data_IF_822281066681
#
_entry.id   IF_822281066681
#
_cell.length_a   1.000
_cell.length_b   1.000
_cell.length_c   1.000
_cell.angle_alpha   90.00
_cell.angle_beta   90.00
_cell.angle_gamma   90.00
#
_symmetry.space_group_name_H-M   'P 1'
#
loop_
_entity.id
_entity.type
_entity.pdbx_description
1 polymer ?
2 non-polymer ?
3 non-polymer ?
4 non-polymer ?
5 non-polymer ?
6 non-polymer ?
7 non-polymer ?
8 non-polymer ?
9 non-polymer ?
10 water ?
#
# COMPACT_ATOMS: atom_id res chain seq x y z
N UNK A 3 -17.45 -19.06 17.40
CA UNK A 3 -15.99 -18.83 17.17
C UNK A 3 -15.75 -18.32 15.73
N UNK A 4 -14.80 -18.89 14.98
CA UNK A 4 -14.72 -18.71 13.52
C UNK A 4 -15.45 -19.84 12.76
N UNK A 5 -16.60 -19.54 12.10
CA UNK A 5 -17.31 -20.57 11.29
C UNK A 5 -16.51 -21.06 10.08
N UNK A 6 -16.81 -22.25 9.59
CA UNK A 6 -16.27 -22.69 8.30
C UNK A 6 -16.91 -21.81 7.19
N UNK A 7 -16.25 -21.73 6.05
CA UNK A 7 -16.55 -20.74 4.99
C UNK A 7 -17.99 -20.87 4.49
N UNK A 8 -18.38 -22.07 4.09
CA UNK A 8 -19.72 -22.32 3.57
C UNK A 8 -20.80 -21.98 4.59
N UNK A 9 -20.48 -22.12 5.88
CA UNK A 9 -21.40 -21.74 6.96
C UNK A 9 -21.51 -20.23 7.15
N UNK A 10 -20.38 -19.55 7.09
CA UNK A 10 -20.35 -18.09 7.19
C UNK A 10 -21.05 -17.43 6.01
N UNK A 11 -20.90 -17.97 4.81
CA UNK A 11 -21.47 -17.36 3.59
C UNK A 11 -22.95 -17.68 3.36
N UNK A 12 -23.65 -16.68 2.80
CA UNK A 12 -25.07 -16.79 2.47
C UNK A 12 -25.48 -17.59 1.24
N UNK A 13 -24.54 -18.00 0.41
CA UNK A 13 -24.88 -18.82 -0.76
C UNK A 13 -23.59 -19.36 -1.36
N UNK A 14 -23.68 -20.41 -2.20
CA UNK A 14 -22.54 -20.80 -3.01
C UNK A 14 -22.41 -19.88 -4.22
N UNK A 15 -21.29 -20.01 -4.93
CA UNK A 15 -21.05 -19.30 -6.19
C UNK A 15 -21.97 -19.92 -7.25
N UNK A 16 -22.83 -19.13 -7.93
CA UNK A 16 -23.71 -19.81 -8.89
C UNK A 16 -22.95 -20.43 -10.04
N UNK A 17 -23.48 -21.53 -10.56
CA UNK A 17 -22.88 -22.21 -11.70
C UNK A 17 -22.83 -21.31 -12.93
N UNK A 18 -23.85 -20.47 -13.12
CA UNK A 18 -23.84 -19.47 -14.21
C UNK A 18 -22.64 -18.50 -14.11
N UNK A 19 -22.28 -18.07 -12.90
CA UNK A 19 -21.08 -17.23 -12.76
C UNK A 19 -19.84 -17.94 -13.28
N UNK A 20 -19.71 -19.22 -12.92
CA UNK A 20 -18.54 -20.02 -13.27
C UNK A 20 -18.47 -20.18 -14.78
N UNK A 21 -19.59 -20.52 -15.41
CA UNK A 21 -19.68 -20.58 -16.89
C UNK A 21 -19.17 -19.29 -17.54
N UNK A 22 -19.64 -18.13 -17.10
CA UNK A 22 -19.19 -16.85 -17.63
C UNK A 22 -17.68 -16.63 -17.46
N UNK A 23 -17.15 -17.01 -16.28
CA UNK A 23 -15.78 -16.78 -15.92
C UNK A 23 -14.81 -17.57 -16.77
N UNK A 24 -15.17 -18.82 -17.03
CA UNK A 24 -14.38 -19.71 -17.88
C UNK A 24 -14.37 -19.28 -19.34
N UNK A 25 -15.42 -18.58 -19.79
CA UNK A 25 -15.46 -18.02 -21.15
C UNK A 25 -14.69 -16.71 -21.28
N UNK A 26 -14.20 -16.14 -20.16
CA UNK A 26 -13.51 -14.87 -20.22
C UNK A 26 -12.44 -14.76 -19.13
N UNK A 27 -11.46 -15.64 -19.23
CA UNK A 27 -10.42 -15.79 -18.23
C UNK A 27 -9.37 -14.66 -18.23
N UNK A 28 -9.19 -13.97 -19.35
CA UNK A 28 -8.30 -12.80 -19.39
C UNK A 28 -8.85 -11.66 -18.54
N UNK A 29 -10.13 -11.37 -18.72
CA UNK A 29 -10.78 -10.36 -17.88
C UNK A 29 -10.77 -10.74 -16.40
N UNK A 30 -10.97 -12.02 -16.08
CA UNK A 30 -10.97 -12.49 -14.70
C UNK A 30 -9.57 -12.31 -14.09
N UNK A 31 -8.53 -12.72 -14.80
CA UNK A 31 -7.17 -12.48 -14.35
C UNK A 31 -6.91 -11.02 -14.05
N UNK A 32 -7.26 -10.13 -14.97
CA UNK A 32 -6.97 -8.71 -14.82
C UNK A 32 -7.72 -8.21 -13.58
N UNK A 33 -9.00 -8.57 -13.46
CA UNK A 33 -9.75 -8.17 -12.30
C UNK A 33 -9.15 -8.73 -10.99
N UNK A 34 -8.72 -9.99 -11.03
CA UNK A 34 -8.12 -10.62 -9.87
C UNK A 34 -6.89 -9.81 -9.44
N UNK A 35 -5.98 -9.57 -10.37
CA UNK A 35 -4.82 -8.66 -10.19
C UNK A 35 -5.22 -7.35 -9.50
N UNK A 36 -6.28 -6.72 -10.01
CA UNK A 36 -6.78 -5.48 -9.42
C UNK A 36 -7.32 -5.63 -8.03
N UNK A 37 -7.94 -6.78 -7.74
CA UNK A 37 -8.45 -7.07 -6.40
C UNK A 37 -7.34 -7.23 -5.35
N UNK A 38 -6.25 -7.88 -5.75
CA UNK A 38 -5.10 -8.07 -4.86
C UNK A 38 -4.54 -6.69 -4.51
N UNK A 39 -4.37 -5.83 -5.53
CA UNK A 39 -3.94 -4.46 -5.33
C UNK A 39 -4.90 -3.66 -4.42
N UNK A 40 -6.20 -3.70 -4.73
CA UNK A 40 -7.23 -3.02 -3.93
C UNK A 40 -7.23 -3.48 -2.46
N UNK A 41 -6.90 -4.74 -2.22
CA UNK A 41 -6.81 -5.29 -0.86
C UNK A 41 -5.64 -4.69 -0.09
N UNK A 42 -4.46 -4.66 -0.71
CA UNK A 42 -3.32 -3.93 -0.15
C UNK A 42 -3.65 -2.44 0.09
N UNK A 43 -4.28 -1.82 -0.90
CA UNK A 43 -4.67 -0.41 -0.80
C UNK A 43 -5.65 -0.11 0.36
N UNK A 44 -6.68 -0.95 0.48
CA UNK A 44 -7.66 -0.87 1.57
C UNK A 44 -6.97 -1.05 2.93
N UNK A 45 -6.05 -2.00 2.99
CA UNK A 45 -5.34 -2.26 4.22
C UNK A 45 -4.58 -1.00 4.63
N UNK A 46 -3.94 -0.34 3.65
CA UNK A 46 -3.22 0.89 3.95
C UNK A 46 -4.14 2.02 4.40
N UNK A 47 -5.29 2.19 3.75
CA UNK A 47 -6.27 3.21 4.16
C UNK A 47 -6.78 3.01 5.59
N UNK A 48 -6.90 1.75 6.03
CA UNK A 48 -7.23 1.44 7.42
C UNK A 48 -6.14 1.88 8.41
N UNK A 49 -4.88 1.59 8.10
CA UNK A 49 -3.74 2.07 8.90
C UNK A 49 -3.81 3.59 9.01
N UNK A 50 -4.02 4.30 7.90
CA UNK A 50 -4.08 5.77 7.94
C UNK A 50 -5.27 6.28 8.77
N UNK A 51 -6.43 5.63 8.66
CA UNK A 51 -7.60 6.00 9.47
C UNK A 51 -7.41 5.69 10.97
N UNK A 52 -6.94 4.48 11.28
CA UNK A 52 -6.86 3.96 12.65
C UNK A 52 -5.41 3.91 13.09
N UNK A 53 -4.74 5.04 12.92
CA UNK A 53 -3.28 5.16 13.02
C UNK A 53 -2.71 5.12 14.44
N UNK A 54 -3.54 4.72 15.39
CA UNK A 54 -3.21 4.60 16.80
C UNK A 54 -3.57 3.21 17.34
N UNK A 55 -4.35 2.44 16.57
CA UNK A 55 -4.74 1.09 16.95
C UNK A 55 -3.57 0.20 16.56
N UNK A 56 -2.75 -0.19 17.53
CA UNK A 56 -1.52 -0.93 17.26
C UNK A 56 -1.75 -2.32 16.63
N UNK A 57 -2.74 -3.07 17.14
CA UNK A 57 -3.05 -4.40 16.63
C UNK A 57 -3.52 -4.31 15.18
N UNK A 58 -4.42 -3.38 14.90
CA UNK A 58 -4.87 -3.16 13.55
C UNK A 58 -3.68 -2.87 12.63
N UNK A 59 -2.85 -1.91 13.05
CA UNK A 59 -1.72 -1.43 12.21
C UNK A 59 -0.71 -2.53 11.85
N UNK A 60 -0.33 -3.32 12.85
CA UNK A 60 0.55 -4.46 12.62
C UNK A 60 -0.02 -5.56 11.74
N UNK A 61 -1.29 -5.92 11.92
CA UNK A 61 -1.93 -6.93 11.06
C UNK A 61 -2.05 -6.40 9.64
N UNK A 62 -2.47 -5.15 9.51
CA UNK A 62 -2.77 -4.58 8.20
C UNK A 62 -1.51 -4.34 7.35
N UNK A 63 -0.39 -4.04 8.00
CA UNK A 63 0.90 -3.81 7.31
C UNK A 63 1.39 -5.15 6.74
N UNK A 64 1.34 -6.19 7.56
CA UNK A 64 1.64 -7.55 7.10
C UNK A 64 0.67 -8.02 6.00
N UNK A 65 -0.61 -7.79 6.20
CA UNK A 65 -1.60 -8.21 5.23
C UNK A 65 -1.34 -7.54 3.88
N UNK A 66 -1.13 -6.21 3.89
CA UNK A 66 -0.79 -5.48 2.65
C UNK A 66 0.40 -6.10 1.91
N UNK A 67 1.43 -6.49 2.64
CA UNK A 67 2.60 -7.05 1.99
C UNK A 67 2.23 -8.34 1.29
N UNK A 68 1.48 -9.19 1.96
CA UNK A 68 1.04 -10.45 1.39
C UNK A 68 0.14 -10.25 0.16
N UNK A 69 -0.75 -9.25 0.21
CA UNK A 69 -1.60 -8.95 -0.92
C UNK A 69 -0.80 -8.44 -2.13
N UNK A 70 0.26 -7.71 -1.84
CA UNK A 70 1.11 -7.16 -2.92
C UNK A 70 1.98 -8.25 -3.57
N UNK A 71 2.45 -9.22 -2.77
CA UNK A 71 3.05 -10.42 -3.35
C UNK A 71 2.08 -11.08 -4.37
N UNK A 72 0.83 -11.24 -3.99
CA UNK A 72 -0.16 -11.83 -4.89
C UNK A 72 -0.42 -10.97 -6.12
N UNK A 73 -0.51 -9.67 -5.94
CA UNK A 73 -0.60 -8.75 -7.05
C UNK A 73 0.51 -9.03 -8.08
N UNK A 74 1.73 -9.16 -7.58
CA UNK A 74 2.91 -9.43 -8.41
C UNK A 74 2.88 -10.82 -9.08
N UNK A 75 2.46 -11.84 -8.35
CA UNK A 75 2.28 -13.19 -8.94
C UNK A 75 1.26 -13.22 -10.09
N UNK A 76 0.12 -12.54 -9.92
CA UNK A 76 -0.89 -12.52 -10.99
C UNK A 76 -0.31 -11.77 -12.21
N UNK A 77 0.43 -10.68 -11.97
CA UNK A 77 1.11 -9.97 -13.07
C UNK A 77 2.10 -10.86 -13.82
N UNK A 78 2.91 -11.62 -13.10
CA UNK A 78 3.80 -12.63 -13.69
C UNK A 78 3.02 -13.61 -14.59
N UNK A 79 1.91 -14.12 -14.07
CA UNK A 79 1.08 -15.06 -14.79
C UNK A 79 0.43 -14.42 -16.03
N UNK A 80 -0.06 -13.18 -15.90
CA UNK A 80 -0.54 -12.42 -17.06
C UNK A 80 0.52 -12.29 -18.16
N UNK A 81 1.77 -12.06 -17.74
CA UNK A 81 2.91 -11.89 -18.67
C UNK A 81 3.20 -13.19 -19.45
N UNK A 82 3.30 -14.30 -18.73
CA UNK A 82 3.52 -15.62 -19.34
C UNK A 82 2.42 -16.07 -20.32
N UNK A 83 1.22 -15.52 -20.19
CA UNK A 83 0.07 -15.95 -20.98
C UNK A 83 -0.41 -14.90 -21.99
N UNK A 84 0.35 -13.83 -22.18
CA UNK A 84 -0.01 -12.78 -23.12
C UNK A 84 -1.31 -12.07 -22.83
N UNK A 85 -1.60 -11.88 -21.53
CA UNK A 85 -2.74 -11.06 -21.14
C UNK A 85 -2.25 -9.63 -21.08
N UNK A 86 -2.85 -8.74 -21.90
CA UNK A 86 -2.44 -7.35 -21.89
C UNK A 86 -2.96 -6.59 -20.67
N UNK A 87 -2.24 -5.52 -20.30
CA UNK A 87 -2.71 -4.61 -19.26
C UNK A 87 -3.76 -3.65 -19.82
N UNK A 88 -5.00 -4.12 -19.99
CA UNK A 88 -6.10 -3.21 -20.34
C UNK A 88 -6.79 -2.79 -19.04
N UNK A 89 -7.36 -1.57 -19.00
CA UNK A 89 -8.11 -1.16 -17.81
C UNK A 89 -9.41 -1.96 -17.69
N UNK A 90 -9.69 -2.41 -16.49
CA UNK A 90 -10.95 -3.06 -16.18
C UNK A 90 -11.40 -2.36 -14.94
N UNK A 91 -12.58 -1.77 -15.04
CA UNK A 91 -13.17 -0.99 -13.97
C UNK A 91 -13.56 -1.91 -12.82
N UNK A 92 -13.67 -1.34 -11.62
CA UNK A 92 -14.04 -2.07 -10.43
C UNK A 92 -15.51 -2.49 -10.51
N UNK A 93 -15.82 -3.70 -10.05
CA UNK A 93 -17.22 -4.17 -9.98
C UNK A 93 -17.96 -3.50 -8.85
N UNK A 94 -19.21 -3.89 -8.66
CA UNK A 94 -20.10 -3.28 -7.67
C UNK A 94 -19.91 -3.79 -6.24
N UNK A 95 -19.28 -4.96 -6.11
CA UNK A 95 -19.38 -5.78 -4.90
C UNK A 95 -18.85 -5.09 -3.66
N UNK A 96 -17.57 -4.75 -3.68
CA UNK A 96 -16.93 -4.11 -2.52
C UNK A 96 -17.63 -2.81 -2.08
N UNK A 97 -17.98 -1.94 -3.02
CA UNK A 97 -18.63 -0.67 -2.69
C UNK A 97 -20.07 -0.86 -2.23
N UNK A 98 -20.74 -1.86 -2.79
CA UNK A 98 -22.07 -2.25 -2.31
C UNK A 98 -22.08 -2.60 -0.82
N UNK A 99 -21.11 -3.41 -0.40
CA UNK A 99 -20.97 -3.82 1.01
C UNK A 99 -20.57 -2.66 1.95
N UNK A 100 -19.74 -1.75 1.46
CA UNK A 100 -19.30 -0.61 2.26
C UNK A 100 -20.42 0.37 2.59
N UNK A 101 -21.37 0.54 1.65
CA UNK A 101 -22.60 1.31 1.91
C UNK A 101 -23.30 0.87 3.21
N UNK A 102 -23.22 -0.41 3.55
CA UNK A 102 -23.76 -0.91 4.83
C UNK A 102 -23.07 -0.40 6.09
N UNK A 103 -21.83 0.05 6.00
CA UNK A 103 -21.06 0.42 7.19
C UNK A 103 -21.70 1.66 7.82
N UNK A 104 -21.90 1.63 9.15
CA UNK A 104 -22.35 2.82 9.91
C UNK A 104 -21.24 3.86 10.05
N UNK A 105 -21.67 5.12 10.16
CA UNK A 105 -20.76 6.26 10.17
C UNK A 105 -20.05 6.50 11.51
N UNK A 106 -20.55 5.92 12.59
CA UNK A 106 -20.10 6.26 13.96
C UNK A 106 -19.13 5.22 14.56
N UNK A 107 -18.18 5.67 15.39
CA UNK A 107 -17.19 4.80 16.05
C UNK A 107 -17.63 4.41 17.48
N UNK A 108 -17.19 3.24 17.99
CA UNK A 108 -16.22 2.27 17.47
C UNK A 108 -16.84 1.23 16.50
N UNK A 109 -18.09 1.44 16.11
CA UNK A 109 -18.86 0.42 15.42
C UNK A 109 -18.66 0.50 13.89
N UNK A 110 -18.31 1.68 13.38
CA UNK A 110 -17.84 1.84 11.99
C UNK A 110 -16.64 0.91 11.69
N UNK A 111 -15.74 0.76 12.67
CA UNK A 111 -14.54 -0.09 12.52
C UNK A 111 -14.87 -1.57 12.48
N UNK A 112 -15.65 -2.03 13.44
CA UNK A 112 -16.13 -3.43 13.47
C UNK A 112 -16.82 -3.78 12.15
N UNK A 113 -17.73 -2.92 11.70
CA UNK A 113 -18.47 -3.10 10.44
C UNK A 113 -17.51 -3.33 9.27
N UNK A 114 -16.53 -2.43 9.17
CA UNK A 114 -15.50 -2.46 8.11
C UNK A 114 -14.73 -3.79 8.16
N UNK A 115 -14.37 -4.24 9.35
CA UNK A 115 -13.64 -5.48 9.48
C UNK A 115 -14.52 -6.69 9.10
N UNK A 116 -15.80 -6.68 9.45
CA UNK A 116 -16.72 -7.76 9.04
C UNK A 116 -16.92 -7.79 7.52
N UNK A 117 -17.07 -6.62 6.88
CA UNK A 117 -17.05 -6.56 5.41
C UNK A 117 -15.78 -7.24 4.90
N UNK A 118 -14.64 -6.89 5.48
CA UNK A 118 -13.36 -7.53 5.17
C UNK A 118 -13.42 -9.05 5.23
N UNK A 119 -13.92 -9.59 6.33
CA UNK A 119 -14.10 -11.04 6.50
C UNK A 119 -14.94 -11.66 5.37
N UNK A 120 -16.04 -11.01 4.98
CA UNK A 120 -16.94 -11.53 3.93
C UNK A 120 -16.28 -11.58 2.55
N UNK A 121 -15.57 -10.50 2.19
CA UNK A 121 -14.84 -10.43 0.91
C UNK A 121 -13.81 -11.55 0.79
N UNK A 122 -13.00 -11.74 1.84
CA UNK A 122 -12.01 -12.81 1.93
C UNK A 122 -12.64 -14.21 1.91
N UNK A 123 -13.72 -14.39 2.66
CA UNK A 123 -14.42 -15.68 2.68
C UNK A 123 -14.99 -16.05 1.30
N UNK A 124 -15.59 -15.07 0.63
CA UNK A 124 -16.14 -15.28 -0.73
C UNK A 124 -15.04 -15.58 -1.72
N UNK A 125 -13.92 -14.84 -1.64
CA UNK A 125 -12.78 -15.14 -2.51
C UNK A 125 -12.29 -16.59 -2.32
N UNK A 126 -12.20 -17.03 -1.07
CA UNK A 126 -11.81 -18.40 -0.79
C UNK A 126 -12.77 -19.42 -1.44
N UNK A 127 -14.07 -19.22 -1.18
CA UNK A 127 -15.12 -20.12 -1.73
C UNK A 127 -15.15 -20.12 -3.25
N UNK A 128 -14.98 -18.94 -3.83
CA UNK A 128 -15.04 -18.79 -5.29
C UNK A 128 -13.79 -19.34 -6.01
N UNK A 129 -12.61 -19.17 -5.42
CA UNK A 129 -11.38 -19.79 -5.96
C UNK A 129 -11.56 -21.33 -6.00
N UNK A 130 -12.07 -21.90 -4.90
CA UNK A 130 -12.32 -23.36 -4.78
C UNK A 130 -13.32 -23.86 -5.80
N UNK A 131 -14.39 -23.10 -6.04
CA UNK A 131 -15.34 -23.44 -7.11
C UNK A 131 -14.70 -23.46 -8.51
N UNK A 132 -13.70 -22.62 -8.73
CA UNK A 132 -13.05 -22.53 -10.03
C UNK A 132 -11.97 -23.57 -10.29
N UNK A 133 -11.15 -23.84 -9.28
CA UNK A 133 -9.99 -24.72 -9.43
C UNK A 133 -10.24 -25.95 -10.32
N UNK A 134 -11.28 -26.75 -10.00
CA UNK A 134 -11.42 -27.97 -10.80
C UNK A 134 -11.70 -27.75 -12.28
N UNK A 135 -12.08 -26.54 -12.70
CA UNK A 135 -12.41 -26.28 -14.11
C UNK A 135 -11.30 -25.58 -14.88
N UNK A 136 -10.16 -25.32 -14.24
CA UNK A 136 -9.09 -24.53 -14.83
C UNK A 136 -7.96 -25.43 -15.30
N UNK A 137 -7.11 -24.90 -16.17
CA UNK A 137 -5.89 -25.59 -16.54
C UNK A 137 -5.01 -25.82 -15.34
N UNK A 138 -4.07 -26.74 -15.50
CA UNK A 138 -3.09 -27.13 -14.50
C UNK A 138 -2.51 -25.97 -13.67
N UNK A 139 -1.97 -24.95 -14.35
CA UNK A 139 -1.14 -23.94 -13.69
C UNK A 139 -2.05 -22.95 -12.96
N UNK A 140 -3.12 -22.50 -13.61
CA UNK A 140 -4.13 -21.70 -12.96
C UNK A 140 -4.76 -22.42 -11.77
N UNK A 141 -5.15 -23.69 -11.97
CA UNK A 141 -5.69 -24.52 -10.88
C UNK A 141 -4.79 -24.55 -9.66
N UNK A 142 -3.49 -24.77 -9.89
CA UNK A 142 -2.52 -24.85 -8.79
C UNK A 142 -2.32 -23.50 -8.09
N UNK A 143 -2.21 -22.44 -8.88
CA UNK A 143 -2.07 -21.07 -8.37
C UNK A 143 -3.30 -20.69 -7.54
N UNK A 144 -4.49 -20.86 -8.11
CA UNK A 144 -5.71 -20.54 -7.38
C UNK A 144 -5.92 -21.40 -6.12
N UNK A 145 -5.48 -22.66 -6.17
CA UNK A 145 -5.49 -23.57 -5.01
C UNK A 145 -4.54 -23.10 -3.91
N UNK A 146 -3.31 -22.73 -4.27
CA UNK A 146 -2.38 -22.10 -3.31
C UNK A 146 -2.89 -20.79 -2.68
N UNK A 147 -3.72 -20.02 -3.39
CA UNK A 147 -4.34 -18.81 -2.80
C UNK A 147 -5.51 -19.05 -1.84
N UNK A 148 -6.11 -20.24 -1.86
CA UNK A 148 -7.22 -20.60 -0.96
C UNK A 148 -6.86 -20.50 0.50
N UNK A 149 -5.72 -21.10 0.82
CA UNK A 149 -5.22 -21.17 2.18
C UNK A 149 -5.06 -19.77 2.78
N UNK A 150 -4.47 -18.86 2.02
CA UNK A 150 -4.25 -17.49 2.53
C UNK A 150 -5.58 -16.75 2.69
N UNK A 151 -6.52 -16.90 1.74
CA UNK A 151 -7.86 -16.26 1.83
C UNK A 151 -8.62 -16.66 3.08
N UNK A 152 -8.59 -17.95 3.41
CA UNK A 152 -9.20 -18.48 4.63
C UNK A 152 -8.57 -17.88 5.88
N UNK A 153 -7.24 -17.80 5.87
CA UNK A 153 -6.49 -17.15 6.95
C UNK A 153 -6.82 -15.66 7.07
N UNK A 154 -7.00 -14.97 5.95
CA UNK A 154 -7.38 -13.54 5.98
C UNK A 154 -8.81 -13.36 6.46
N UNK A 155 -9.71 -14.22 5.98
CA UNK A 155 -11.09 -14.28 6.51
C UNK A 155 -11.04 -14.41 8.06
N UNK A 156 -10.31 -15.40 8.55
CA UNK A 156 -10.02 -15.59 10.00
C UNK A 156 -9.50 -14.34 10.70
N UNK A 157 -8.43 -13.76 10.13
CA UNK A 157 -7.81 -12.54 10.64
C UNK A 157 -8.73 -11.36 10.78
N UNK A 158 -9.51 -11.06 9.73
CA UNK A 158 -10.48 -9.94 9.81
C UNK A 158 -11.56 -10.14 10.89
N UNK A 159 -12.08 -11.36 10.99
CA UNK A 159 -13.13 -11.67 11.96
C UNK A 159 -12.60 -11.64 13.41
N UNK A 160 -11.43 -12.25 13.63
CA UNK A 160 -10.70 -12.14 14.90
C UNK A 160 -10.43 -10.70 15.31
N UNK A 161 -10.03 -9.87 14.36
CA UNK A 161 -9.83 -8.44 14.64
C UNK A 161 -11.14 -7.72 14.91
N UNK A 162 -12.23 -8.15 14.29
CA UNK A 162 -13.56 -7.60 14.63
C UNK A 162 -13.87 -7.84 16.12
N UNK A 163 -13.59 -9.06 16.59
CA UNK A 163 -13.80 -9.44 18.00
C UNK A 163 -12.86 -8.74 18.98
N UNK A 164 -11.67 -8.33 18.51
CA UNK A 164 -10.80 -7.44 19.26
C UNK A 164 -11.53 -6.14 19.62
N UNK A 165 -12.32 -5.56 18.69
CA UNK A 165 -13.04 -4.28 18.90
C UNK A 165 -14.59 -4.38 19.03
N UNK A 166 -15.12 -5.56 19.31
CA UNK A 166 -16.55 -5.77 19.67
C UNK A 166 -16.63 -6.87 20.71
N UNK A 167 -17.71 -7.07 21.47
CA UNK A 167 -19.16 -6.84 21.19
C UNK A 167 -19.68 -8.03 20.40
N UNK A 168 -19.64 -9.19 21.05
CA UNK A 168 -20.14 -10.47 20.52
C UNK A 168 -21.51 -10.31 19.83
N UNK A 169 -22.43 -9.66 20.52
CA UNK A 169 -23.78 -9.48 20.01
C UNK A 169 -23.75 -8.50 18.84
N UNK A 170 -23.09 -7.36 19.01
CA UNK A 170 -22.96 -6.37 17.93
C UNK A 170 -22.27 -6.91 16.65
N UNK A 171 -21.29 -7.82 16.81
CA UNK A 171 -20.66 -8.45 15.66
C UNK A 171 -21.65 -9.40 14.96
N UNK A 172 -22.30 -10.25 15.76
CA UNK A 172 -23.34 -11.16 15.28
C UNK A 172 -24.46 -10.48 14.49
N UNK A 173 -24.89 -9.30 14.92
CA UNK A 173 -25.90 -8.53 14.18
C UNK A 173 -25.35 -7.94 12.91
N UNK A 174 -24.13 -7.42 12.97
CA UNK A 174 -23.47 -6.90 11.76
C UNK A 174 -23.24 -8.02 10.72
N UNK A 175 -22.76 -9.18 11.21
CA UNK A 175 -22.53 -10.36 10.37
C UNK A 175 -23.81 -10.76 9.64
N UNK A 176 -24.93 -10.81 10.38
CA UNK A 176 -26.27 -11.19 9.82
C UNK A 176 -26.72 -10.24 8.72
N UNK A 177 -26.49 -8.94 8.93
CA UNK A 177 -26.82 -7.90 7.95
C UNK A 177 -25.96 -7.96 6.68
N UNK A 178 -24.66 -8.19 6.84
CA UNK A 178 -23.74 -8.18 5.70
C UNK A 178 -23.93 -9.45 4.92
N UNK A 179 -24.16 -10.56 5.62
CA UNK A 179 -24.43 -11.82 4.96
C UNK A 179 -25.58 -11.68 3.92
N UNK A 180 -26.66 -11.01 4.34
CA UNK A 180 -27.83 -10.81 3.53
C UNK A 180 -27.49 -9.98 2.30
N UNK A 181 -26.88 -8.81 2.50
CA UNK A 181 -26.48 -7.97 1.37
C UNK A 181 -25.49 -8.68 0.44
N UNK A 182 -24.52 -9.38 1.02
CA UNK A 182 -23.51 -10.11 0.24
C UNK A 182 -24.13 -11.20 -0.66
N UNK A 183 -25.04 -11.98 -0.08
CA UNK A 183 -25.79 -12.99 -0.84
C UNK A 183 -26.54 -12.35 -2.00
N UNK A 184 -27.20 -11.23 -1.71
CA UNK A 184 -27.90 -10.50 -2.74
C UNK A 184 -26.95 -9.99 -3.84
N UNK A 185 -25.79 -9.45 -3.46
CA UNK A 185 -24.77 -9.05 -4.45
C UNK A 185 -24.30 -10.24 -5.33
N UNK A 186 -24.18 -11.43 -4.75
CA UNK A 186 -23.78 -12.62 -5.53
C UNK A 186 -24.91 -13.25 -6.38
N UNK A 187 -26.14 -13.29 -5.86
CA UNK A 187 -27.25 -13.97 -6.55
C UNK A 187 -27.96 -13.09 -7.60
N UNK A 188 -27.97 -11.76 -7.43
CA UNK A 188 -28.68 -10.88 -8.36
C UNK A 188 -27.97 -10.81 -9.71
N UNK A 189 -28.71 -10.53 -10.80
CA UNK A 189 -28.10 -10.35 -12.13
C UNK A 189 -27.09 -9.19 -12.16
N UNK A 190 -26.08 -9.31 -13.01
CA UNK A 190 -25.00 -8.32 -13.11
C UNK A 190 -24.64 -8.17 -14.60
N UNK A 191 -24.37 -6.95 -15.03
CA UNK A 191 -24.04 -6.68 -16.44
C UNK A 191 -22.61 -7.02 -16.82
N UNK A 192 -21.72 -7.12 -15.83
CA UNK A 192 -20.27 -7.23 -16.05
C UNK A 192 -19.74 -8.50 -15.38
N UNK A 193 -18.79 -9.17 -16.03
CA UNK A 193 -18.02 -10.23 -15.40
C UNK A 193 -16.85 -9.62 -14.64
N UNK A 194 -16.83 -9.91 -13.35
CA UNK A 194 -15.69 -9.63 -12.47
C UNK A 194 -15.52 -10.83 -11.54
N UNK A 195 -14.44 -10.84 -10.78
CA UNK A 195 -14.22 -11.88 -9.83
C UNK A 195 -15.35 -11.96 -8.81
N UNK A 196 -15.90 -10.82 -8.41
CA UNK A 196 -16.98 -10.80 -7.44
C UNK A 196 -18.30 -10.36 -8.07
N UNK A 197 -18.48 -10.58 -9.37
CA UNK A 197 -19.75 -10.16 -9.99
C UNK A 197 -20.89 -11.11 -9.62
N UNK A 198 -22.12 -10.62 -9.81
CA UNK A 198 -23.32 -11.41 -9.70
C UNK A 198 -23.54 -12.29 -10.92
N UNK A 199 -24.78 -12.71 -11.12
CA UNK A 199 -25.08 -13.68 -12.17
C UNK A 199 -25.13 -12.92 -13.52
N UNK A 200 -24.62 -13.52 -14.60
CA UNK A 200 -24.75 -12.86 -15.92
C UNK A 200 -26.20 -12.53 -16.34
N UNK A 201 -26.34 -11.57 -17.27
CA UNK A 201 -27.62 -10.99 -17.70
C UNK A 201 -28.17 -10.05 -16.64
N UNK B 2 27.72 11.82 -15.97
CA UNK B 2 27.88 10.94 -14.77
C UNK B 2 26.50 10.52 -14.24
N UNK B 3 25.82 9.65 -15.00
CA UNK B 3 24.46 9.17 -14.69
C UNK B 3 24.35 8.66 -13.26
N UNK B 4 23.31 9.08 -12.55
CA UNK B 4 23.12 8.71 -11.14
C UNK B 4 24.37 9.10 -10.30
N UNK B 5 24.50 10.38 -9.93
CA UNK B 5 25.65 10.78 -9.10
C UNK B 5 25.66 10.22 -7.67
N UNK B 6 26.72 10.49 -6.93
CA UNK B 6 26.83 10.14 -5.51
C UNK B 6 25.81 10.98 -4.74
N UNK B 7 25.47 10.56 -3.53
CA UNK B 7 24.37 11.20 -2.75
C UNK B 7 24.69 12.68 -2.49
N UNK B 8 25.88 12.97 -2.00
CA UNK B 8 26.25 14.36 -1.65
C UNK B 8 26.38 15.24 -2.90
N UNK B 9 26.79 14.65 -4.02
CA UNK B 9 26.83 15.36 -5.31
C UNK B 9 25.42 15.71 -5.80
N UNK B 10 24.55 14.70 -5.81
CA UNK B 10 23.15 14.88 -6.23
C UNK B 10 22.42 15.92 -5.37
N UNK B 11 22.69 15.93 -4.06
CA UNK B 11 22.01 16.87 -3.17
C UNK B 11 22.64 18.26 -3.15
N UNK B 12 21.79 19.25 -2.95
CA UNK B 12 22.19 20.64 -2.91
C UNK B 12 22.78 21.14 -1.59
N UNK B 13 22.61 20.41 -0.50
CA UNK B 13 23.20 20.82 0.79
C UNK B 13 23.28 19.66 1.76
N UNK B 14 24.17 19.76 2.77
CA UNK B 14 24.14 18.81 3.88
C UNK B 14 23.04 19.15 4.86
N UNK B 15 22.72 18.18 5.70
CA UNK B 15 21.76 18.38 6.78
C UNK B 15 22.41 19.37 7.76
N UNK B 16 21.70 20.46 8.15
CA UNK B 16 22.27 21.40 9.12
C UNK B 16 22.48 20.84 10.51
N UNK B 17 23.56 21.25 11.17
CA UNK B 17 23.85 20.82 12.55
C UNK B 17 22.72 21.19 13.46
N UNK B 18 22.11 22.35 13.20
CA UNK B 18 20.94 22.82 13.96
C UNK B 18 19.77 21.82 13.89
N UNK B 19 19.49 21.28 12.71
CA UNK B 19 18.48 20.21 12.60
C UNK B 19 18.84 19.03 13.49
N UNK B 20 20.10 18.57 13.40
CA UNK B 20 20.58 17.42 14.17
C UNK B 20 20.40 17.63 15.66
N UNK B 21 20.74 18.82 16.16
CA UNK B 21 20.55 19.18 17.58
C UNK B 21 19.11 19.07 18.04
N UNK B 22 18.19 19.58 17.23
CA UNK B 22 16.74 19.49 17.54
C UNK B 22 16.33 18.03 17.52
N UNK B 23 16.81 17.28 16.51
CA UNK B 23 16.41 15.89 16.37
C UNK B 23 16.81 15.05 17.58
N UNK B 24 18.02 15.29 18.09
CA UNK B 24 18.55 14.55 19.25
C UNK B 24 17.81 14.90 20.54
N UNK B 25 17.38 16.14 20.66
CA UNK B 25 16.55 16.59 21.79
C UNK B 25 15.10 16.05 21.77
N UNK B 26 14.64 15.47 20.65
CA UNK B 26 13.30 14.89 20.58
C UNK B 26 13.21 13.70 19.61
N UNK B 27 13.84 12.62 20.04
CA UNK B 27 13.94 11.39 19.26
C UNK B 27 12.62 10.64 19.15
N UNK B 28 11.70 10.91 20.08
CA UNK B 28 10.38 10.28 20.06
C UNK B 28 9.52 10.84 18.93
N UNK B 29 9.48 12.17 18.74
CA UNK B 29 8.70 12.68 17.60
C UNK B 29 9.38 12.35 16.28
N UNK B 30 10.70 12.31 16.27
CA UNK B 30 11.46 11.86 15.11
C UNK B 30 11.08 10.43 14.71
N UNK B 31 11.11 9.51 15.68
CA UNK B 31 10.68 8.13 15.46
C UNK B 31 9.27 8.01 14.93
N UNK B 32 8.35 8.80 15.49
CA UNK B 32 6.97 8.72 15.10
C UNK B 32 6.85 9.19 13.65
N UNK B 33 7.46 10.33 13.34
CA UNK B 33 7.39 10.85 12.00
C UNK B 33 8.07 9.92 10.98
N UNK B 34 9.18 9.32 11.39
CA UNK B 34 9.89 8.32 10.56
C UNK B 34 9.00 7.13 10.24
N UNK B 35 8.31 6.63 11.26
CA UNK B 35 7.36 5.53 11.08
C UNK B 35 6.34 5.89 10.00
N UNK B 36 5.80 7.11 10.12
CA UNK B 36 4.83 7.66 9.17
C UNK B 36 5.37 7.89 7.78
N UNK B 37 6.64 8.29 7.68
CA UNK B 37 7.32 8.41 6.40
C UNK B 37 7.46 7.08 5.68
N UNK B 38 7.77 6.00 6.41
CA UNK B 38 7.87 4.66 5.79
C UNK B 38 6.53 4.27 5.20
N UNK B 39 5.47 4.43 6.00
CA UNK B 39 4.09 4.18 5.56
C UNK B 39 3.75 5.03 4.34
N UNK B 40 4.01 6.34 4.42
CA UNK B 40 3.67 7.25 3.33
C UNK B 40 4.34 6.85 2.03
N UNK B 41 5.59 6.43 2.12
CA UNK B 41 6.32 5.97 0.94
C UNK B 41 5.66 4.75 0.32
N UNK B 42 5.17 3.85 1.16
CA UNK B 42 4.43 2.69 0.69
C UNK B 42 3.15 3.13 -0.01
N UNK B 43 2.42 4.08 0.58
CA UNK B 43 1.14 4.50 0.01
C UNK B 43 1.33 5.31 -1.26
N UNK B 44 2.37 6.13 -1.28
CA UNK B 44 2.72 6.84 -2.51
C UNK B 44 3.00 5.86 -3.65
N UNK B 45 3.83 4.86 -3.40
CA UNK B 45 4.10 3.84 -4.37
C UNK B 45 2.83 3.23 -4.95
N UNK B 46 1.85 2.94 -4.07
CA UNK B 46 0.57 2.36 -4.52
C UNK B 46 -0.25 3.34 -5.37
N UNK B 47 -0.33 4.60 -4.97
CA UNK B 47 -0.99 5.64 -5.78
C UNK B 47 -0.37 5.77 -7.17
N UNK B 48 0.94 5.62 -7.27
CA UNK B 48 1.63 5.61 -8.56
C UNK B 48 1.21 4.42 -9.42
N UNK B 49 1.14 3.24 -8.81
CA UNK B 49 0.64 2.04 -9.50
C UNK B 49 -0.76 2.29 -10.05
N UNK B 50 -1.63 2.88 -9.22
CA UNK B 50 -3.00 3.16 -9.61
C UNK B 50 -3.14 4.27 -10.66
N UNK B 51 -2.31 5.31 -10.59
CA UNK B 51 -2.30 6.36 -11.62
C UNK B 51 -1.71 5.90 -12.92
N UNK B 52 -0.64 5.10 -12.87
CA UNK B 52 0.09 4.62 -14.05
C UNK B 52 -0.08 3.12 -14.23
N UNK B 53 -1.35 2.71 -14.26
CA UNK B 53 -1.72 1.29 -14.29
C UNK B 53 -1.38 0.50 -15.57
N UNK B 54 -1.04 1.16 -16.66
CA UNK B 54 -0.54 0.45 -17.85
C UNK B 54 0.98 0.49 -18.01
N UNK B 55 1.68 1.11 -17.06
CA UNK B 55 3.14 1.19 -17.08
C UNK B 55 3.76 0.03 -16.36
N UNK B 56 4.01 -1.06 -17.07
CA UNK B 56 4.44 -2.29 -16.43
C UNK B 56 5.72 -2.19 -15.62
N UNK B 57 6.71 -1.46 -16.11
CA UNK B 57 7.99 -1.32 -15.39
C UNK B 57 7.79 -0.65 -14.03
N UNK B 58 7.06 0.47 -14.04
CA UNK B 58 6.75 1.20 -12.82
C UNK B 58 6.00 0.29 -11.82
N UNK B 59 5.03 -0.47 -12.32
CA UNK B 59 4.11 -1.21 -11.48
C UNK B 59 4.88 -2.24 -10.68
N UNK B 60 5.67 -3.03 -11.39
CA UNK B 60 6.50 -4.03 -10.77
C UNK B 60 7.56 -3.49 -9.79
N UNK B 61 8.17 -2.35 -10.10
CA UNK B 61 9.13 -1.74 -9.18
C UNK B 61 8.38 -1.18 -7.95
N UNK B 62 7.28 -0.47 -8.18
CA UNK B 62 6.50 0.12 -7.11
C UNK B 62 5.89 -0.90 -6.14
N UNK B 63 5.47 -2.06 -6.65
CA UNK B 63 4.83 -3.06 -5.79
C UNK B 63 5.87 -3.62 -4.83
N UNK B 64 7.04 -3.95 -5.35
CA UNK B 64 8.20 -4.38 -4.55
C UNK B 64 8.67 -3.33 -3.58
N UNK B 65 8.75 -2.09 -4.02
CA UNK B 65 9.22 -1.00 -3.17
C UNK B 65 8.28 -0.84 -1.96
N UNK B 66 6.97 -0.82 -2.24
CA UNK B 66 5.93 -0.69 -1.22
C UNK B 66 6.07 -1.75 -0.16
N UNK B 67 6.28 -2.99 -0.57
CA UNK B 67 6.58 -4.06 0.41
C UNK B 67 7.81 -3.79 1.29
N UNK B 68 8.88 -3.29 0.68
CA UNK B 68 10.07 -2.95 1.45
C UNK B 68 9.78 -1.84 2.46
N UNK B 69 9.10 -0.81 2.02
CA UNK B 69 8.77 0.31 2.89
C UNK B 69 7.81 -0.16 4.04
N UNK B 70 6.92 -1.11 3.75
CA UNK B 70 6.06 -1.65 4.79
C UNK B 70 6.83 -2.47 5.85
N UNK B 71 7.88 -3.17 5.42
CA UNK B 71 8.79 -3.85 6.36
C UNK B 71 9.44 -2.81 7.30
N UNK B 72 9.89 -1.71 6.72
CA UNK B 72 10.52 -0.66 7.51
C UNK B 72 9.54 -0.06 8.51
N UNK B 73 8.34 0.26 8.02
CA UNK B 73 7.23 0.72 8.87
C UNK B 73 7.05 -0.23 10.08
N UNK B 74 6.99 -1.52 9.80
CA UNK B 74 6.83 -2.51 10.87
C UNK B 74 8.03 -2.54 11.85
N UNK B 75 9.24 -2.33 11.32
CA UNK B 75 10.45 -2.32 12.16
C UNK B 75 10.50 -1.11 13.06
N UNK B 76 10.14 0.08 12.52
CA UNK B 76 10.06 1.26 13.36
C UNK B 76 9.04 1.05 14.52
N UNK B 77 7.88 0.50 14.19
CA UNK B 77 6.84 0.17 15.18
C UNK B 77 7.36 -0.78 16.28
N UNK B 78 8.10 -1.81 15.89
CA UNK B 78 8.72 -2.76 16.84
C UNK B 78 9.74 -2.07 17.77
N UNK B 79 10.54 -1.17 17.22
CA UNK B 79 11.52 -0.50 18.01
C UNK B 79 10.82 0.48 18.99
N UNK B 80 9.84 1.22 18.49
CA UNK B 80 8.99 2.06 19.34
C UNK B 80 8.39 1.26 20.50
N UNK B 81 7.86 0.08 20.19
CA UNK B 81 7.30 -0.80 21.20
C UNK B 81 8.33 -1.18 22.26
N UNK B 82 9.50 -1.66 21.85
CA UNK B 82 10.58 -2.04 22.80
C UNK B 82 11.05 -0.90 23.70
N UNK B 83 11.00 0.32 23.20
CA UNK B 83 11.48 1.47 23.93
C UNK B 83 10.36 2.31 24.57
N UNK B 84 9.14 1.78 24.63
CA UNK B 84 8.01 2.44 25.28
C UNK B 84 7.63 3.77 24.67
N UNK B 85 7.68 3.88 23.35
CA UNK B 85 7.29 5.10 22.70
C UNK B 85 5.85 4.94 22.23
N UNK B 86 4.93 5.71 22.82
CA UNK B 86 3.53 5.55 22.50
C UNK B 86 3.22 6.16 21.14
N UNK B 87 2.18 5.66 20.50
CA UNK B 87 1.72 6.25 19.25
C UNK B 87 0.93 7.52 19.58
N UNK B 88 1.03 8.52 18.74
CA UNK B 88 0.19 9.69 18.89
C UNK B 88 0.23 10.38 17.55
N UNK B 89 -0.77 11.22 17.25
CA UNK B 89 -0.81 11.77 15.91
C UNK B 89 0.26 12.81 15.71
N UNK B 90 0.99 12.68 14.61
CA UNK B 90 1.97 13.70 14.20
C UNK B 90 1.65 13.98 12.74
N UNK B 91 1.18 15.19 12.45
CA UNK B 91 0.76 15.54 11.12
C UNK B 91 1.98 15.66 10.19
N UNK B 92 1.74 15.56 8.88
CA UNK B 92 2.81 15.57 7.91
C UNK B 92 3.56 16.92 7.92
N UNK B 93 4.88 16.87 7.73
CA UNK B 93 5.66 18.09 7.53
C UNK B 93 5.44 18.70 6.15
N UNK B 94 6.07 19.84 5.90
CA UNK B 94 5.92 20.57 4.64
C UNK B 94 6.69 19.98 3.43
N UNK B 95 7.65 19.09 3.68
CA UNK B 95 8.73 18.80 2.70
C UNK B 95 8.22 18.20 1.38
N UNK B 96 7.54 17.06 1.47
CA UNK B 96 7.10 16.32 0.27
C UNK B 96 6.07 17.08 -0.59
N UNK B 97 5.13 17.77 0.06
CA UNK B 97 4.20 18.67 -0.63
C UNK B 97 4.92 19.79 -1.34
N UNK B 98 5.84 20.44 -0.62
CA UNK B 98 6.71 21.48 -1.17
C UNK B 98 7.32 21.04 -2.47
N UNK B 99 7.93 19.86 -2.47
CA UNK B 99 8.50 19.30 -3.69
C UNK B 99 7.42 18.93 -4.71
N UNK B 100 6.31 18.33 -4.29
CA UNK B 100 5.26 17.95 -5.25
C UNK B 100 4.68 19.11 -6.04
N UNK B 101 4.63 20.31 -5.45
CA UNK B 101 4.25 21.55 -6.15
C UNK B 101 5.14 21.91 -7.37
N UNK B 102 6.41 21.51 -7.36
CA UNK B 102 7.29 21.69 -8.53
C UNK B 102 6.94 20.81 -9.73
N UNK B 103 6.08 19.81 -9.52
CA UNK B 103 5.76 18.84 -10.56
C UNK B 103 4.83 19.45 -11.61
N UNK B 104 5.12 19.17 -12.88
CA UNK B 104 4.35 19.70 -14.01
C UNK B 104 3.05 18.93 -14.19
N UNK B 105 2.07 19.62 -14.77
CA UNK B 105 0.72 19.09 -14.94
C UNK B 105 0.51 18.19 -16.17
N UNK B 106 1.46 18.18 -17.10
CA UNK B 106 1.25 17.50 -18.39
C UNK B 106 1.98 16.16 -18.50
N UNK B 107 1.26 15.11 -18.88
CA UNK B 107 1.91 13.86 -19.21
C UNK B 107 2.61 13.99 -20.58
N UNK B 108 3.71 13.25 -20.79
CA UNK B 108 4.35 12.29 -19.91
C UNK B 108 5.34 12.92 -18.91
N UNK B 109 5.53 14.24 -18.96
CA UNK B 109 6.54 14.89 -18.12
C UNK B 109 6.14 14.95 -16.63
N UNK B 110 4.84 14.99 -16.36
CA UNK B 110 4.32 14.87 -15.00
C UNK B 110 4.85 13.62 -14.30
N UNK B 111 5.03 12.53 -15.04
CA UNK B 111 5.57 11.30 -14.46
C UNK B 111 7.07 11.39 -14.16
N UNK B 112 7.86 11.86 -15.12
CA UNK B 112 9.31 11.87 -14.91
C UNK B 112 9.63 12.77 -13.73
N UNK B 113 8.89 13.88 -13.59
CA UNK B 113 9.09 14.82 -12.47
C UNK B 113 8.77 14.21 -11.11
N UNK B 114 7.61 13.55 -11.01
CA UNK B 114 7.21 12.79 -9.84
C UNK B 114 8.32 11.85 -9.37
N UNK B 115 8.91 11.13 -10.31
CA UNK B 115 10.00 10.20 -10.01
C UNK B 115 11.30 10.88 -9.58
N UNK B 116 11.61 12.04 -10.16
CA UNK B 116 12.79 12.81 -9.76
C UNK B 116 12.62 13.26 -8.31
N UNK B 117 11.40 13.70 -7.97
CA UNK B 117 11.09 14.13 -6.60
C UNK B 117 11.33 12.97 -5.63
N UNK B 118 10.88 11.77 -6.01
CA UNK B 118 11.14 10.54 -5.24
C UNK B 118 12.62 10.28 -4.98
N UNK B 119 13.40 10.37 -6.07
CA UNK B 119 14.84 10.26 -5.97
C UNK B 119 15.44 11.25 -4.97
N UNK B 120 14.91 12.47 -4.92
CA UNK B 120 15.41 13.47 -3.96
C UNK B 120 15.03 13.15 -2.52
N UNK B 121 13.77 12.78 -2.30
CA UNK B 121 13.30 12.37 -0.98
C UNK B 121 14.14 11.24 -0.40
N UNK B 122 14.42 10.26 -1.24
CA UNK B 122 15.24 9.10 -0.85
C UNK B 122 16.72 9.48 -0.63
N UNK B 123 17.25 10.33 -1.50
CA UNK B 123 18.64 10.75 -1.38
C UNK B 123 18.84 11.47 -0.06
N UNK B 124 17.89 12.36 0.26
CA UNK B 124 17.97 13.14 1.49
C UNK B 124 17.85 12.26 2.74
N UNK B 125 16.94 11.29 2.68
CA UNK B 125 16.78 10.35 3.78
C UNK B 125 18.06 9.62 4.04
N UNK B 126 18.74 9.22 2.97
CA UNK B 126 20.05 8.57 3.06
C UNK B 126 21.09 9.47 3.72
N UNK B 127 21.23 10.68 3.19
CA UNK B 127 22.18 11.65 3.76
C UNK B 127 21.91 11.91 5.26
N UNK B 128 20.62 12.07 5.58
CA UNK B 128 20.22 12.49 6.92
C UNK B 128 20.37 11.39 7.96
N UNK B 129 20.03 10.14 7.59
CA UNK B 129 20.35 8.98 8.44
C UNK B 129 21.83 8.96 8.75
N UNK B 130 22.68 9.15 7.73
CA UNK B 130 24.16 9.13 7.90
C UNK B 130 24.66 10.22 8.83
N UNK B 131 24.07 11.41 8.72
CA UNK B 131 24.35 12.50 9.64
C UNK B 131 23.94 12.17 11.08
N UNK B 132 22.87 11.42 11.23
CA UNK B 132 22.37 11.08 12.56
C UNK B 132 23.11 9.99 13.29
N UNK B 133 23.44 8.90 12.60
CA UNK B 133 23.91 7.65 13.28
C UNK B 133 25.11 7.74 14.25
N UNK B 134 26.07 8.66 14.02
CA UNK B 134 27.13 8.84 15.02
C UNK B 134 26.66 9.33 16.39
N UNK B 135 25.51 10.03 16.42
CA UNK B 135 24.98 10.59 17.66
C UNK B 135 23.97 9.72 18.42
N UNK B 136 23.61 8.56 17.87
CA UNK B 136 22.58 7.71 18.44
C UNK B 136 23.15 6.58 19.27
N UNK B 137 22.29 5.96 20.07
CA UNK B 137 22.65 4.76 20.82
C UNK B 137 22.85 3.59 19.86
N UNK B 138 23.51 2.56 20.36
CA UNK B 138 23.93 1.43 19.53
C UNK B 138 22.82 0.82 18.65
N UNK B 139 21.71 0.39 19.26
CA UNK B 139 20.65 -0.29 18.50
C UNK B 139 19.97 0.62 17.45
N UNK B 140 19.74 1.86 17.82
CA UNK B 140 19.21 2.84 16.87
C UNK B 140 20.14 3.14 15.71
N UNK B 141 21.42 3.33 16.03
CA UNK B 141 22.45 3.61 15.02
C UNK B 141 22.54 2.47 14.02
N UNK B 142 22.49 1.25 14.53
CA UNK B 142 22.54 0.06 13.69
C UNK B 142 21.31 -0.04 12.77
N UNK B 143 20.14 0.24 13.31
CA UNK B 143 18.89 0.18 12.55
C UNK B 143 18.92 1.21 11.45
N UNK B 144 19.27 2.43 11.82
CA UNK B 144 19.36 3.53 10.87
C UNK B 144 20.45 3.35 9.78
N UNK B 145 21.55 2.67 10.15
CA UNK B 145 22.62 2.32 9.20
C UNK B 145 22.06 1.37 8.16
N UNK B 146 21.30 0.37 8.64
CA UNK B 146 20.63 -0.57 7.74
C UNK B 146 19.68 0.12 6.78
N UNK B 147 18.93 1.10 7.27
CA UNK B 147 18.01 1.85 6.46
C UNK B 147 18.72 2.71 5.43
N UNK B 148 19.84 3.34 5.79
CA UNK B 148 20.51 4.27 4.87
C UNK B 148 20.98 3.58 3.56
N UNK B 149 21.39 2.34 3.69
CA UNK B 149 21.80 1.54 2.55
C UNK B 149 20.59 1.22 1.63
N UNK B 150 19.42 0.94 2.21
CA UNK B 150 18.22 0.75 1.39
C UNK B 150 17.76 2.08 0.73
N UNK B 151 17.89 3.20 1.42
CA UNK B 151 17.58 4.49 0.82
C UNK B 151 18.44 4.80 -0.42
N UNK B 152 19.73 4.43 -0.39
CA UNK B 152 20.62 4.67 -1.54
C UNK B 152 20.19 3.88 -2.79
N UNK B 153 19.72 2.66 -2.58
CA UNK B 153 19.18 1.84 -3.67
C UNK B 153 17.88 2.44 -4.24
N UNK B 154 17.02 2.94 -3.35
CA UNK B 154 15.73 3.52 -3.78
C UNK B 154 15.96 4.80 -4.54
N UNK B 155 16.98 5.55 -4.14
CA UNK B 155 17.35 6.76 -4.87
C UNK B 155 17.78 6.36 -6.28
N UNK B 156 18.61 5.34 -6.41
CA UNK B 156 19.03 4.86 -7.73
C UNK B 156 17.85 4.38 -8.55
N UNK B 157 17.01 3.56 -7.88
CA UNK B 157 15.79 3.03 -8.48
C UNK B 157 14.88 4.08 -9.05
N UNK B 158 14.65 5.14 -8.30
CA UNK B 158 13.78 6.23 -8.74
C UNK B 158 14.38 7.00 -9.91
N UNK B 159 15.69 7.26 -9.88
CA UNK B 159 16.39 7.92 -11.01
C UNK B 159 16.43 7.07 -12.27
N UNK B 160 16.74 5.77 -12.14
CA UNK B 160 16.68 4.85 -13.26
C UNK B 160 15.30 4.84 -13.91
N UNK B 161 14.26 4.82 -13.10
CA UNK B 161 12.90 4.81 -13.62
C UNK B 161 12.53 6.11 -14.33
N UNK B 162 12.96 7.25 -13.78
CA UNK B 162 12.80 8.54 -14.48
C UNK B 162 13.48 8.54 -15.88
N UNK B 163 14.67 7.94 -15.98
CA UNK B 163 15.37 7.81 -17.28
C UNK B 163 14.71 6.80 -18.21
N UNK B 164 14.05 5.79 -17.65
CA UNK B 164 13.23 4.86 -18.43
C UNK B 164 12.08 5.53 -19.17
N UNK B 165 11.52 6.60 -18.62
CA UNK B 165 10.36 7.28 -19.21
C UNK B 165 10.61 8.73 -19.68
N UNK B 166 11.88 9.17 -19.70
CA UNK B 166 12.21 10.55 -20.06
C UNK B 166 13.52 10.72 -20.78
N UNK B 167 13.71 11.93 -21.32
CA UNK B 167 14.93 12.29 -22.06
C UNK B 167 15.99 12.91 -21.14
N UNK B 168 17.25 12.51 -21.34
CA UNK B 168 18.40 12.99 -20.53
C UNK B 168 18.33 14.47 -20.17
N UNK B 169 18.09 15.31 -21.18
CA UNK B 169 18.15 16.75 -21.03
C UNK B 169 17.03 17.28 -20.15
N UNK B 170 15.81 16.81 -20.41
CA UNK B 170 14.65 17.25 -19.64
C UNK B 170 14.69 16.77 -18.18
N UNK B 171 15.23 15.59 -17.95
CA UNK B 171 15.49 15.13 -16.59
C UNK B 171 16.53 16.02 -15.91
N UNK B 172 17.69 16.14 -16.54
CA UNK B 172 18.76 17.03 -16.05
C UNK B 172 18.21 18.43 -15.68
N UNK B 173 17.28 18.96 -16.47
CA UNK B 173 16.58 20.22 -16.15
C UNK B 173 15.72 20.12 -14.90
N UNK B 174 14.99 19.02 -14.79
CA UNK B 174 14.09 18.77 -13.66
C UNK B 174 14.90 18.68 -12.36
N UNK B 175 15.96 17.86 -12.40
CA UNK B 175 16.85 17.66 -11.27
C UNK B 175 17.42 18.99 -10.77
N UNK B 176 17.70 19.92 -11.68
CA UNK B 176 18.27 21.21 -11.32
C UNK B 176 17.24 22.07 -10.59
N UNK B 177 16.01 22.07 -11.08
CA UNK B 177 14.92 22.82 -10.44
C UNK B 177 14.57 22.29 -9.05
N UNK B 178 14.49 20.96 -8.90
CA UNK B 178 14.10 20.35 -7.61
C UNK B 178 15.24 20.44 -6.58
N UNK B 179 16.49 20.25 -7.04
CA UNK B 179 17.71 20.47 -6.21
C UNK B 179 17.66 21.75 -5.45
N UNK B 180 17.27 22.84 -6.14
CA UNK B 180 17.20 24.17 -5.53
C UNK B 180 16.05 24.32 -4.56
N UNK B 181 14.89 23.81 -4.94
CA UNK B 181 13.70 23.79 -4.05
C UNK B 181 13.96 22.96 -2.79
N UNK B 182 14.55 21.78 -2.96
CA UNK B 182 14.87 20.89 -1.85
C UNK B 182 15.87 21.50 -0.84
N UNK B 183 16.84 22.25 -1.31
CA UNK B 183 17.79 22.88 -0.45
C UNK B 183 17.12 23.94 0.36
N UNK B 184 16.32 24.75 -0.31
CA UNK B 184 15.53 25.77 0.37
C UNK B 184 14.66 25.21 1.50
N UNK B 185 13.97 24.08 1.24
CA UNK B 185 13.17 23.44 2.33
C UNK B 185 14.05 22.92 3.48
N UNK B 186 15.26 22.48 3.17
CA UNK B 186 16.16 21.92 4.18
C UNK B 186 16.86 23.02 4.98
N UNK B 187 17.28 24.07 4.28
CA UNK B 187 18.04 25.15 4.92
C UNK B 187 17.18 26.21 5.57
N UNK B 188 15.99 26.46 5.01
CA UNK B 188 15.05 27.46 5.57
C UNK B 188 14.61 27.12 7.00
N UNK B 189 14.22 28.14 7.78
CA UNK B 189 13.67 27.89 9.11
C UNK B 189 12.29 27.20 9.09
N UNK B 190 11.96 26.52 10.17
CA UNK B 190 10.76 25.66 10.24
C UNK B 190 10.20 25.67 11.66
N UNK B 191 8.87 25.72 11.76
CA UNK B 191 8.18 25.81 13.04
C UNK B 191 7.96 24.47 13.77
N UNK B 192 8.52 23.38 13.24
CA UNK B 192 8.30 22.05 13.79
C UNK B 192 9.48 21.13 13.51
N UNK B 193 9.61 20.06 14.30
CA UNK B 193 10.60 19.03 14.04
C UNK B 193 9.91 17.89 13.29
N UNK B 194 10.49 17.53 12.15
CA UNK B 194 10.08 16.34 11.38
C UNK B 194 11.34 15.72 10.84
N UNK B 195 11.23 14.52 10.31
CA UNK B 195 12.40 13.90 9.71
C UNK B 195 12.97 14.77 8.58
N UNK B 196 12.10 15.36 7.77
CA UNK B 196 12.52 16.19 6.65
C UNK B 196 12.22 17.67 6.89
N UNK B 197 12.18 18.13 8.14
CA UNK B 197 11.97 19.55 8.40
C UNK B 197 13.24 20.39 8.11
N UNK B 198 13.04 21.69 8.03
CA UNK B 198 14.10 22.68 7.97
C UNK B 198 14.64 22.95 9.35
N UNK B 199 15.48 23.98 9.49
CA UNK B 199 16.16 24.28 10.77
C UNK B 199 15.13 24.89 11.73
N UNK B 200 15.05 24.42 12.99
CA UNK B 200 14.15 25.14 13.92
C UNK B 200 14.78 26.39 14.51
X LIG C 1 -4.80 -12.11 -1.84
X LIG D 1 -6.55 -12.01 0.70
X LIG E 1 7.04 -8.78 1.80
X LIG F 1 -24.06 -21.03 3.64
X LIG G 1 -3.35 -11.68 -26.67
X LIG H 1 -8.87 -10.48 -2.46
X LIG H 1 -9.61 -9.16 -2.50
X LIG H 1 -9.64 -11.43 -1.59
X LIG H 1 -7.44 -10.27 -2.00
X LIG H 1 -8.83 -11.04 -3.84
X LIG H 1 -10.72 -9.34 -3.39
X LIG H 1 -8.92 -11.58 -0.37
X LIG H 1 -6.81 -11.49 -1.59
X LIG I 1 0.58 -19.91 -5.05
X LIG I 1 -0.77 -20.24 -5.22
X LIG I 1 0.69 -18.46 -4.56
X LIG I 1 0.81 -18.47 -3.17
X LIG I 1 1.04 -17.25 -2.52
X LIG I 1 2.04 -17.41 -1.36
X LIG I 1 3.29 -16.87 -1.71
X LIG J 1 -28.18 -5.93 -4.82
X LIG J 1 -27.72 -5.21 -5.92
X LIG J 1 -28.27 -5.03 -3.57
X LIG J 1 -27.43 -5.50 -2.54
X LIG J 1 -27.23 -4.67 -1.42
X LIG J 1 -26.13 -3.63 -1.66
X LIG J 1 -26.15 -2.66 -0.65
X LIG K 1 -12.14 -5.97 -3.95
X LIG K 1 -13.19 -6.88 -4.23
X LIG K 1 -11.41 -6.33 -2.66
X LIG K 1 -11.65 -5.37 -1.64
X LIG K 1 -10.65 -5.14 -0.67
X LIG K 1 -10.50 -6.28 0.35
X LIG K 1 -10.71 -5.85 1.68
X LIG L 1 -1.86 8.00 2.88
X LIG L 1 -3.16 7.79 2.36
X LIG L 1 -3.75 6.43 2.79
X LIG L 1 -3.35 5.32 2.01
X LIG L 1 -3.74 5.32 0.66
X LIG L 1 -3.80 3.89 0.11
X LIG L 1 -3.29 3.83 -1.21
X LIG L 1 -3.96 4.60 -2.17
X LIG L 1 -3.78 3.95 -3.53
X LIG L 1 -4.92 4.22 -4.31
X LIG L 1 -5.55 3.14 -4.99
X LIG L 1 -7.07 3.17 -4.76
X LIG L 1 -7.54 1.89 -4.42
X LIG M 1 -9.87 -12.32 -6.41
X LIG N 1 -8.89 -17.00 -14.43
X LIG O 1 3.83 -17.90 -8.31
X LIG O 1 3.24 -18.27 -9.56
X LIG O 1 5.09 -17.07 -8.54
X LIG O 1 6.11 -17.53 -7.65
X LIG P 1 12.29 2.91 3.88
X LIG Q 1 13.01 4.23 1.05
X LIG R 1 11.21 7.17 3.39
X LIG R 1 11.16 5.84 2.67
X LIG R 1 10.18 8.13 2.80
X LIG R 1 12.56 7.80 3.27
X LIG R 1 10.96 6.87 4.83
X LIG R 1 12.19 4.99 3.19
X LIG R 1 10.29 9.45 3.37
X LIG R 1 13.08 7.53 1.96
X LIG S 1 9.94 -6.23 13.05
X LIG S 1 11.18 -6.64 13.56
X LIG S 1 9.43 -7.18 11.98
X LIG S 1 9.49 -6.55 10.74
X LIG S 1 8.84 -7.17 9.67
X LIG S 1 9.79 -8.16 8.99
X LIG S 1 9.07 -9.29 8.60
X LIG T 1 16.43 -5.66 7.23
X LIG T 1 15.47 -6.26 6.42
X LIG T 1 15.96 -4.25 7.57
X LIG T 1 16.89 -3.33 7.10
X LIG T 1 16.52 -2.46 6.08
X LIG T 1 16.74 -3.12 4.71
X LIG T 1 15.61 -2.95 3.89
X LIG U 1 11.52 -9.43 -3.41
X LIG U 1 10.79 -10.33 -2.61
X LIG U 1 11.94 -8.23 -2.56
X LIG U 1 10.82 -7.46 -2.20
X LIG U 1 10.96 -6.60 -1.10
X LIG U 1 10.78 -7.37 0.20
X LIG U 1 10.36 -6.52 1.21
X LIG V 1 7.60 9.65 -4.84
X LIG V 1 7.12 10.98 -5.02
X LIG V 1 8.43 9.50 -3.55
X LIG V 1 7.76 8.83 -2.52
X LIG V 1 8.18 9.04 -1.17
X LIG V 1 6.98 9.56 -0.36
X LIG V 1 7.26 9.73 1.00
X LIG W 1 12.80 8.31 6.43
X LIG X 1 13.51 8.99 9.60
X LIG Y 1 14.70 8.11 12.64
X LIG Z 1 15.68 8.78 16.31
X LIG AA 1 13.73 -3.63 14.52
X LIG AA 1 14.24 -4.46 13.48
X LIG AA 1 14.72 -2.50 14.76
X LIG AA 1 15.63 -2.82 15.83
X LIG BA 1 15.77 10.76 24.14
X LIG BA 1 15.36 9.40 23.85
X LIG BA 1 14.75 11.73 23.54
X LIG BA 1 15.28 12.91 22.91
#
# INVERSE_FOLDING_TARGET
MSLIPEIDAFLGCPTPDAWIEAALADQETLLIDHKNCEFKAASTALSLIAKYNTHLDLINMMSRLAREELVHHEQVLRLMKRRGVPLRPVSAGRYASGLRRLVRAHEPVKLVDTLVVGAFIEARSCERFAALVPHLDEELGRFYHGLLKSEARHYQGYLKLAHNYGDEADIARRVELVRAAEMELIQSPDQELRFHSGIPQALAA
MSLIPEIDAFLGCPTPDAWIEAALADQETLLIDHKNCEFKAASTALSLIAKYNTHLDLINMMSRLAREELVHHEQVLRLMKRRGVPLRPVSAGRYASGLRRLVRAHEPVKLVDTLVVGAFIEARSCERFAALVPHLDEELGRFYHGLLKSEARHYQGYLKLAHNYGDEADIARRVELVRAAEMELIQSPDQELRFHSGIPQALAA
FE FE
FE FE
CL CL
CA CA
CA CA
TRS C C1 C2 C3 N O1 O2 O3
PEG C1 O1 C2 O2 C3 C4 O4
PEG C1 O1 C2 O2 C3 C4 O4
PEG C1 O1 C2 O2 C3 C4 O4
PG4 O1 C1 C2 O2 C3 C4 O3 C5 C6 O4 C7 C8 O5
KR KR
KR KR
EDO C1 O1 C2 O2
FE FE
FE FE
TRS C C1 C2 C3 N O1 O2 O3
PEG C1 O1 C2 O2 C3 C4 O4
PEG C1 O1 C2 O2 C3 C4 O4
PEG C1 O1 C2 O2 C3 C4 O4
PEG C1 O1 C2 O2 C3 C4 O4
KR KR
KR KR
KR KR
KR KR
EDO C1 O1 C2 O2
EDO C1 O1 C2 O2
#
